data_IF_645192852848
#
_entry.id   IF_645192852848
#
_cell.length_a   1.000
_cell.length_b   1.000
_cell.length_c   1.000
_cell.angle_alpha   90.00
_cell.angle_beta   90.00
_cell.angle_gamma   90.00
#
_symmetry.space_group_name_H-M   'P 1'
#
loop_
_entity.id
_entity.type
_entity.pdbx_description
1 polymer ?
2 non-polymer ?
3 water ?
#
# COMPACT_ATOMS: atom_id res chain seq x y z
N UNK A 26 -18.07 -15.31 5.81
CA UNK A 26 -16.64 -15.77 5.80
C UNK A 26 -16.05 -15.64 7.20
N UNK A 27 -14.75 -15.87 7.33
CA UNK A 27 -14.07 -15.83 8.65
C UNK A 27 -14.23 -14.48 9.38
N UNK A 28 -14.23 -13.39 8.61
CA UNK A 28 -14.11 -12.03 9.17
C UNK A 28 -15.28 -11.06 8.82
N UNK A 29 -16.39 -11.56 8.29
CA UNK A 29 -17.51 -10.65 7.95
C UNK A 29 -18.74 -10.99 8.76
N UNK A 30 -19.51 -9.98 9.16
CA UNK A 30 -20.59 -10.19 10.13
C UNK A 30 -21.95 -10.18 9.47
N UNK A 31 -22.49 -11.37 9.26
CA UNK A 31 -23.84 -11.46 8.73
C UNK A 31 -24.85 -11.14 9.84
N UNK A 32 -25.81 -10.28 9.48
CA UNK A 32 -27.10 -10.06 10.20
C UNK A 32 -27.16 -8.89 11.17
N UNK A 33 -26.12 -8.08 11.25
CA UNK A 33 -26.10 -6.99 12.22
C UNK A 33 -25.87 -5.64 11.53
N UNK A 34 -26.73 -4.68 11.85
CA UNK A 34 -26.61 -3.32 11.36
C UNK A 34 -25.36 -2.68 11.98
N UNK A 35 -24.38 -2.28 11.15
CA UNK A 35 -23.16 -1.67 11.66
C UNK A 35 -23.32 -0.25 12.22
N UNK A 36 -24.42 0.41 11.88
CA UNK A 36 -24.75 1.68 12.53
C UNK A 36 -25.40 1.49 13.89
N UNK A 37 -25.49 0.24 14.36
CA UNK A 37 -25.76 -0.05 15.77
C UNK A 37 -24.46 -0.19 16.56
N UNK A 38 -23.33 -0.26 15.87
CA UNK A 38 -21.97 -0.29 16.47
C UNK A 38 -21.20 1.02 16.24
N UNK A 39 -21.27 1.51 15.01
CA UNK A 39 -20.41 2.60 14.54
C UNK A 39 -21.21 3.79 14.03
N UNK A 40 -20.97 4.99 14.56
CA UNK A 40 -21.70 6.17 14.10
C UNK A 40 -20.88 6.97 13.11
N UNK A 41 -21.52 7.36 12.01
CA UNK A 41 -20.92 8.25 11.01
C UNK A 41 -20.83 9.67 11.53
N UNK A 42 -19.62 10.25 11.53
CA UNK A 42 -19.43 11.65 11.98
C UNK A 42 -19.23 12.57 10.77
N UNK A 43 -18.64 12.04 9.70
CA UNK A 43 -18.54 12.78 8.45
C UNK A 43 -18.16 11.90 7.27
N UNK A 44 -17.90 12.55 6.14
CA UNK A 44 -17.33 11.91 4.94
C UNK A 44 -15.81 12.13 4.95
N UNK A 45 -15.04 11.23 4.36
CA UNK A 45 -13.59 11.43 4.34
C UNK A 45 -13.05 11.62 2.89
N UNK A 46 -12.95 10.51 2.17
CA UNK A 46 -12.56 10.53 0.77
C UNK A 46 -13.77 10.14 -0.06
N UNK A 47 -13.50 9.62 -1.25
CA UNK A 47 -14.56 9.17 -2.15
C UNK A 47 -13.97 8.23 -3.19
N UNK A 48 -13.45 7.09 -2.71
CA UNK A 48 -12.91 6.03 -3.58
C UNK A 48 -13.99 5.45 -4.50
N UNK A 49 -13.70 5.38 -5.79
CA UNK A 49 -14.73 5.14 -6.83
C UNK A 49 -15.50 3.80 -6.76
N UNK A 50 -15.21 2.95 -5.76
CA UNK A 50 -16.08 1.80 -5.41
C UNK A 50 -17.37 2.27 -4.68
N UNK A 51 -17.22 3.24 -3.76
CA UNK A 51 -18.36 3.89 -3.06
C UNK A 51 -18.00 5.19 -2.33
N UNK A 52 -18.66 5.46 -1.20
CA UNK A 52 -18.29 6.57 -0.33
C UNK A 52 -17.50 6.02 0.88
N UNK A 53 -16.66 6.87 1.51
CA UNK A 53 -15.90 6.49 2.72
C UNK A 53 -16.06 7.53 3.85
N UNK A 54 -16.22 7.03 5.08
CA UNK A 54 -16.72 7.85 6.19
C UNK A 54 -15.85 7.87 7.43
N UNK A 55 -15.83 9.02 8.10
CA UNK A 55 -15.32 9.12 9.46
C UNK A 55 -16.31 8.36 10.34
N UNK A 56 -15.83 7.29 10.98
CA UNK A 56 -16.65 6.48 11.86
C UNK A 56 -16.12 6.54 13.29
N UNK A 57 -17.01 6.35 14.25
CA UNK A 57 -16.63 6.30 15.65
C UNK A 57 -17.44 5.22 16.38
N UNK A 58 -16.72 4.37 17.11
CA UNK A 58 -17.29 3.28 17.87
C UNK A 58 -18.18 3.84 18.95
N UNK A 59 -19.42 3.37 18.99
CA UNK A 59 -20.41 3.89 19.94
C UNK A 59 -20.03 3.54 21.36
N UNK A 60 -19.36 2.40 21.54
CA UNK A 60 -18.94 1.92 22.86
C UNK A 60 -17.54 2.44 23.24
N UNK A 61 -16.51 2.04 22.49
CA UNK A 61 -15.12 2.41 22.81
C UNK A 61 -14.72 3.83 22.37
N UNK A 62 -15.47 4.41 21.44
CA UNK A 62 -15.09 5.70 20.78
C UNK A 62 -13.82 5.69 19.90
N UNK A 63 -13.29 4.51 19.61
CA UNK A 63 -12.21 4.35 18.65
C UNK A 63 -12.70 4.79 17.28
N UNK A 64 -11.87 5.59 16.61
CA UNK A 64 -12.18 6.12 15.29
C UNK A 64 -11.82 5.09 14.25
N UNK A 65 -12.52 5.14 13.13
CA UNK A 65 -12.29 4.20 12.04
C UNK A 65 -12.68 4.76 10.68
N UNK A 66 -12.01 4.25 9.64
CA UNK A 66 -12.35 4.55 8.26
C UNK A 66 -13.34 3.52 7.81
N UNK A 67 -14.53 3.99 7.43
CA UNK A 67 -15.61 3.10 7.03
C UNK A 67 -15.79 3.12 5.52
N UNK A 68 -15.42 2.03 4.86
CA UNK A 68 -15.73 1.79 3.45
C UNK A 68 -17.11 1.09 3.35
N UNK A 69 -18.08 1.77 2.75
CA UNK A 69 -19.35 1.19 2.37
C UNK A 69 -19.36 0.89 0.87
N UNK A 70 -19.28 -0.40 0.54
CA UNK A 70 -19.30 -0.85 -0.84
C UNK A 70 -20.70 -1.41 -1.20
N UNK A 71 -21.38 -0.83 -2.19
CA UNK A 71 -22.62 -1.45 -2.70
C UNK A 71 -22.30 -2.75 -3.43
N UNK A 72 -23.14 -3.75 -3.22
CA UNK A 72 -22.99 -5.04 -3.87
C UNK A 72 -24.36 -5.51 -4.39
N UNK A 73 -24.45 -5.72 -5.71
CA UNK A 73 -25.69 -6.17 -6.32
C UNK A 73 -26.13 -7.51 -5.71
N UNK A 74 -25.19 -8.45 -5.62
CA UNK A 74 -25.47 -9.84 -5.23
C UNK A 74 -24.55 -10.30 -4.10
N UNK A 75 -24.69 -11.56 -3.69
CA UNK A 75 -23.80 -12.17 -2.71
C UNK A 75 -22.57 -12.86 -3.33
N UNK A 76 -22.67 -13.31 -4.58
CA UNK A 76 -21.48 -13.81 -5.29
C UNK A 76 -20.41 -12.68 -5.37
N UNK A 77 -20.87 -11.43 -5.31
CA UNK A 77 -19.98 -10.27 -5.33
C UNK A 77 -19.10 -10.10 -4.08
N UNK A 78 -19.49 -10.70 -2.95
CA UNK A 78 -18.65 -10.63 -1.75
C UNK A 78 -17.29 -11.28 -1.97
N UNK A 79 -17.21 -12.35 -2.77
CA UNK A 79 -15.91 -12.97 -3.08
C UNK A 79 -14.95 -11.93 -3.70
N UNK A 80 -15.49 -10.98 -4.45
CA UNK A 80 -14.64 -9.95 -5.04
C UNK A 80 -13.81 -9.14 -4.03
N UNK A 81 -14.27 -9.05 -2.78
CA UNK A 81 -13.63 -8.17 -1.79
C UNK A 81 -12.91 -8.89 -0.69
N UNK A 82 -13.03 -10.21 -0.70
CA UNK A 82 -12.49 -11.03 0.37
C UNK A 82 -10.97 -11.10 0.41
N UNK A 83 -10.29 -10.49 -0.54
CA UNK A 83 -8.83 -10.49 -0.49
C UNK A 83 -8.32 -9.28 0.28
N UNK A 84 -8.94 -8.11 0.07
CA UNK A 84 -8.67 -6.94 0.91
C UNK A 84 -8.89 -7.33 2.37
N UNK A 85 -10.06 -7.90 2.67
CA UNK A 85 -10.42 -8.34 4.01
C UNK A 85 -9.43 -9.34 4.60
N UNK A 86 -8.96 -10.28 3.77
CA UNK A 86 -8.13 -11.36 4.27
C UNK A 86 -6.74 -10.85 4.51
N UNK A 87 -6.25 -10.04 3.57
CA UNK A 87 -5.00 -9.29 3.72
C UNK A 87 -4.97 -8.46 5.03
N UNK A 88 -5.94 -7.56 5.23
CA UNK A 88 -6.01 -6.75 6.44
C UNK A 88 -6.15 -7.55 7.75
N UNK A 89 -7.00 -8.56 7.73
CA UNK A 89 -7.27 -9.35 8.94
C UNK A 89 -6.04 -10.14 9.33
N UNK A 90 -5.30 -10.61 8.33
CA UNK A 90 -4.19 -11.51 8.54
C UNK A 90 -2.87 -10.78 8.74
N UNK A 91 -2.77 -9.55 8.23
CA UNK A 91 -1.56 -8.71 8.49
C UNK A 91 -1.48 -8.22 9.93
N UNK A 92 -0.27 -8.22 10.48
CA UNK A 92 0.01 -7.67 11.81
C UNK A 92 1.35 -6.95 11.77
N UNK A 93 1.33 -5.68 11.36
CA UNK A 93 2.54 -4.88 11.31
C UNK A 93 2.21 -3.44 11.72
N UNK A 94 3.12 -2.77 12.46
CA UNK A 94 2.85 -1.40 12.91
C UNK A 94 2.62 -0.37 11.78
N UNK A 95 3.13 -0.63 10.58
CA UNK A 95 3.00 0.29 9.46
C UNK A 95 2.04 -0.19 8.37
N UNK A 96 1.15 -1.10 8.72
CA UNK A 96 0.06 -1.50 7.83
C UNK A 96 -1.25 -1.36 8.59
N UNK A 97 -2.21 -0.64 8.01
CA UNK A 97 -3.50 -0.47 8.66
C UNK A 97 -4.11 -1.84 9.07
N UNK A 98 -4.81 -1.82 10.20
CA UNK A 98 -5.41 -3.02 10.74
C UNK A 98 -6.91 -3.01 10.48
N UNK A 99 -7.47 -4.21 10.25
CA UNK A 99 -8.93 -4.35 10.09
C UNK A 99 -9.55 -4.36 11.46
N UNK A 100 -10.53 -3.49 11.65
CA UNK A 100 -11.24 -3.41 12.92
C UNK A 100 -12.51 -4.26 12.89
N UNK A 101 -13.20 -4.24 11.74
CA UNK A 101 -14.56 -4.76 11.70
C UNK A 101 -15.16 -4.75 10.30
N UNK A 102 -15.96 -5.77 10.00
CA UNK A 102 -16.61 -5.91 8.68
C UNK A 102 -18.04 -6.43 8.84
N UNK A 103 -18.92 -5.98 7.94
CA UNK A 103 -20.35 -6.29 8.03
C UNK A 103 -20.93 -6.44 6.65
N UNK A 104 -21.75 -7.46 6.42
CA UNK A 104 -22.63 -7.50 5.25
C UNK A 104 -24.05 -7.26 5.73
N UNK A 105 -24.66 -6.16 5.27
CA UNK A 105 -25.99 -5.78 5.73
C UNK A 105 -26.69 -4.95 4.63
N UNK A 106 -27.87 -5.43 4.22
CA UNK A 106 -28.68 -4.79 3.15
C UNK A 106 -27.89 -4.38 1.89
N UNK A 107 -27.20 -5.34 1.28
CA UNK A 107 -26.47 -5.13 0.01
C UNK A 107 -25.35 -4.06 0.05
N UNK A 108 -24.69 -3.97 1.21
CA UNK A 108 -23.42 -3.24 1.35
C UNK A 108 -22.42 -4.04 2.17
N UNK A 109 -21.15 -3.91 1.85
CA UNK A 109 -20.08 -4.44 2.66
C UNK A 109 -19.58 -3.22 3.38
N UNK A 110 -19.46 -3.31 4.70
CA UNK A 110 -18.79 -2.29 5.49
C UNK A 110 -17.40 -2.83 5.83
N UNK A 111 -16.36 -2.07 5.52
CA UNK A 111 -15.00 -2.40 5.97
C UNK A 111 -14.52 -1.25 6.85
N UNK A 112 -14.13 -1.60 8.07
CA UNK A 112 -13.74 -0.62 9.06
C UNK A 112 -12.27 -0.83 9.39
N UNK A 113 -11.49 0.14 8.97
CA UNK A 113 -10.06 0.07 8.96
C UNK A 113 -9.60 1.09 9.97
N UNK A 114 -8.43 0.85 10.56
CA UNK A 114 -7.94 1.76 11.61
C UNK A 114 -7.68 3.13 11.00
N UNK A 115 -7.99 4.15 11.76
CA UNK A 115 -8.09 5.50 11.23
C UNK A 115 -6.80 6.24 11.48
N UNK A 116 -6.11 6.59 10.40
CA UNK A 116 -4.86 7.34 10.50
C UNK A 116 -5.19 8.82 10.45
N UNK A 117 -4.90 9.52 11.55
CA UNK A 117 -5.46 10.84 11.81
C UNK A 117 -4.93 11.95 10.89
N UNK A 118 -3.69 11.82 10.43
CA UNK A 118 -3.02 12.91 9.71
C UNK A 118 -3.55 13.22 8.33
N UNK A 119 -4.00 12.21 7.59
CA UNK A 119 -4.41 12.38 6.19
C UNK A 119 -3.48 11.57 5.30
N UNK A 120 -3.84 11.48 4.02
CA UNK A 120 -3.01 10.81 3.02
C UNK A 120 -1.82 11.70 2.61
N UNK A 121 -0.66 11.10 2.34
CA UNK A 121 0.56 11.86 2.06
C UNK A 121 0.36 12.92 0.96
N UNK A 122 -0.44 12.61 -0.05
CA UNK A 122 -0.67 13.58 -1.12
C UNK A 122 -1.67 14.64 -0.69
N UNK A 123 -2.66 14.24 0.11
CA UNK A 123 -3.65 15.19 0.61
C UNK A 123 -2.97 16.32 1.40
N UNK A 124 -1.85 16.01 2.04
CA UNK A 124 -1.03 16.99 2.76
C UNK A 124 -0.28 17.94 1.81
N UNK A 125 0.37 17.39 0.79
CA UNK A 125 1.06 18.20 -0.19
C UNK A 125 0.12 19.21 -0.87
N UNK A 126 -1.15 18.84 -1.03
CA UNK A 126 -2.17 19.74 -1.57
C UNK A 126 -2.54 20.81 -0.54
N UNK A 127 -2.82 20.38 0.69
CA UNK A 127 -3.12 21.34 1.78
C UNK A 127 -1.97 22.39 1.91
N UNK A 128 -0.72 21.93 1.95
CA UNK A 128 0.45 22.80 2.08
C UNK A 128 0.95 23.41 0.75
N UNK A 129 0.44 22.92 -0.38
CA UNK A 129 0.83 23.42 -1.70
C UNK A 129 2.33 23.24 -2.01
N UNK A 130 2.99 22.33 -1.30
CA UNK A 130 4.38 21.98 -1.58
C UNK A 130 4.67 20.49 -1.36
N UNK A 131 5.77 19.99 -1.96
CA UNK A 131 6.17 18.63 -1.72
C UNK A 131 6.87 18.47 -0.39
N UNK A 132 7.08 17.21 -0.01
CA UNK A 132 7.87 16.87 1.16
C UNK A 132 9.32 17.25 0.98
N UNK A 133 10.03 17.50 2.07
CA UNK A 133 11.46 17.71 1.98
C UNK A 133 12.12 16.34 1.97
N UNK A 134 13.42 16.31 1.73
CA UNK A 134 14.12 15.03 1.57
C UNK A 134 14.19 14.22 2.84
N UNK A 135 14.15 14.88 4.00
CA UNK A 135 14.18 14.18 5.29
C UNK A 135 12.81 13.58 5.62
N UNK A 136 11.76 14.25 5.15
CA UNK A 136 10.39 13.77 5.26
C UNK A 136 10.16 12.63 4.30
N UNK A 137 10.78 12.73 3.14
CA UNK A 137 10.74 11.61 2.21
C UNK A 137 11.49 10.43 2.81
N UNK A 138 12.61 10.68 3.49
CA UNK A 138 13.35 9.58 4.11
C UNK A 138 12.52 8.74 5.09
N UNK A 139 11.75 9.41 5.94
CA UNK A 139 11.00 8.70 6.97
C UNK A 139 9.91 7.85 6.30
N UNK A 140 9.17 8.44 5.38
CA UNK A 140 8.13 7.71 4.68
C UNK A 140 8.76 6.53 3.97
N UNK A 141 9.90 6.73 3.34
CA UNK A 141 10.49 5.68 2.56
C UNK A 141 10.97 4.51 3.41
N UNK A 142 11.52 4.77 4.59
CA UNK A 142 11.93 3.67 5.47
C UNK A 142 10.71 2.95 6.08
N UNK A 143 9.72 3.74 6.48
CA UNK A 143 8.50 3.22 7.10
C UNK A 143 7.71 2.43 6.09
N UNK A 144 7.45 3.05 4.94
CA UNK A 144 6.82 2.35 3.83
C UNK A 144 7.59 1.12 3.36
N UNK A 145 8.91 1.13 3.45
CA UNK A 145 9.68 -0.02 2.99
C UNK A 145 9.54 -1.17 3.98
N UNK A 146 9.50 -0.86 5.28
CA UNK A 146 9.25 -1.87 6.30
C UNK A 146 7.92 -2.59 6.01
N UNK A 147 6.89 -1.81 5.69
CA UNK A 147 5.58 -2.35 5.31
C UNK A 147 5.72 -3.40 4.20
N UNK A 148 6.17 -2.92 3.04
CA UNK A 148 6.42 -3.75 1.86
C UNK A 148 7.22 -5.02 2.14
N UNK A 149 8.25 -4.90 2.97
CA UNK A 149 9.11 -6.04 3.20
C UNK A 149 8.35 -7.15 3.93
N UNK A 150 7.52 -6.74 4.88
CA UNK A 150 6.65 -7.67 5.57
C UNK A 150 5.75 -8.29 4.53
N UNK A 151 5.04 -7.46 3.78
CA UNK A 151 4.15 -8.00 2.77
C UNK A 151 4.89 -9.05 1.94
N UNK A 152 6.05 -8.71 1.40
CA UNK A 152 6.74 -9.63 0.50
C UNK A 152 7.21 -10.90 1.21
N UNK A 153 7.74 -10.77 2.42
CA UNK A 153 8.04 -11.96 3.23
C UNK A 153 6.75 -12.84 3.35
N UNK A 154 5.58 -12.20 3.49
CA UNK A 154 4.29 -12.89 3.60
C UNK A 154 3.49 -13.07 2.29
N UNK A 155 4.15 -12.93 1.15
CA UNK A 155 3.57 -13.32 -0.14
C UNK A 155 2.36 -12.46 -0.57
N UNK A 156 2.37 -11.19 -0.18
CA UNK A 156 1.35 -10.23 -0.59
C UNK A 156 2.02 -9.17 -1.46
N UNK A 157 1.38 -8.78 -2.55
CA UNK A 157 1.87 -7.70 -3.37
C UNK A 157 0.81 -6.62 -3.27
N UNK A 158 1.21 -5.42 -2.92
CA UNK A 158 0.25 -4.36 -2.71
C UNK A 158 -0.46 -4.04 -4.03
N UNK A 159 0.35 -3.73 -5.05
CA UNK A 159 -0.09 -3.48 -6.42
C UNK A 159 -0.81 -2.16 -6.66
N UNK A 160 -0.84 -1.27 -5.68
CA UNK A 160 -1.39 0.08 -5.90
C UNK A 160 -0.75 1.07 -4.95
N UNK A 161 0.58 0.98 -4.87
CA UNK A 161 1.33 1.82 -3.97
C UNK A 161 1.32 3.19 -4.60
N UNK A 162 1.35 4.22 -3.77
CA UNK A 162 1.32 5.59 -4.21
C UNK A 162 1.07 6.45 -3.01
N UNK A 163 1.46 7.71 -3.13
CA UNK A 163 1.33 8.70 -2.07
C UNK A 163 -0.04 8.64 -1.42
N UNK A 164 -1.10 8.68 -2.20
CA UNK A 164 -2.46 8.66 -1.70
C UNK A 164 -2.92 7.43 -0.89
N UNK A 165 -2.18 6.33 -0.96
CA UNK A 165 -2.45 5.18 -0.08
C UNK A 165 -1.33 4.96 0.94
N UNK A 166 -0.56 6.00 1.23
CA UNK A 166 0.36 6.04 2.39
C UNK A 166 -0.22 7.09 3.34
N UNK A 167 -0.55 6.68 4.56
CA UNK A 167 -1.32 7.50 5.49
C UNK A 167 -0.52 7.86 6.73
N UNK A 168 -0.86 8.99 7.36
CA UNK A 168 -0.10 9.54 8.47
C UNK A 168 -0.85 9.48 9.79
N UNK A 169 -0.28 8.88 10.83
CA UNK A 169 -0.89 8.88 12.18
C UNK A 169 -0.75 10.21 12.92
N UNK A 170 -1.49 10.39 14.01
CA UNK A 170 -1.28 11.55 14.91
C UNK A 170 0.20 11.66 15.30
N UNK A 171 0.82 10.52 15.62
CA UNK A 171 2.20 10.48 16.14
C UNK A 171 3.31 10.71 15.10
N UNK A 172 2.93 10.99 13.86
CA UNK A 172 3.92 11.25 12.82
C UNK A 172 4.59 9.97 12.34
N UNK A 173 3.89 8.85 12.44
CA UNK A 173 4.28 7.63 11.74
C UNK A 173 3.45 7.49 10.46
N UNK A 174 3.66 6.41 9.72
CA UNK A 174 2.88 6.18 8.51
C UNK A 174 2.41 4.75 8.48
N UNK A 175 1.20 4.56 7.93
CA UNK A 175 0.58 3.27 7.74
C UNK A 175 0.13 3.20 6.29
N UNK A 176 0.40 2.07 5.66
CA UNK A 176 0.09 1.84 4.26
C UNK A 176 -1.28 1.16 4.13
N UNK A 177 -2.08 1.59 3.18
CA UNK A 177 -3.48 1.21 3.13
C UNK A 177 -3.94 0.84 1.70
N UNK A 178 -5.25 0.85 1.48
CA UNK A 178 -5.90 0.35 0.25
C UNK A 178 -5.34 -0.96 -0.38
N UNK A 179 -5.87 -2.09 0.07
CA UNK A 179 -5.45 -3.39 -0.48
C UNK A 179 -6.49 -3.95 -1.43
N UNK A 180 -7.26 -3.04 -2.01
CA UNK A 180 -8.32 -3.38 -2.97
C UNK A 180 -7.92 -4.26 -4.14
N UNK A 181 -6.75 -4.01 -4.70
CA UNK A 181 -6.22 -4.83 -5.81
C UNK A 181 -4.94 -5.56 -5.44
N UNK A 182 -4.76 -5.85 -4.17
CA UNK A 182 -3.61 -6.61 -3.73
C UNK A 182 -3.75 -8.10 -4.06
N UNK A 183 -2.61 -8.79 -4.16
CA UNK A 183 -2.59 -10.23 -4.41
C UNK A 183 -1.95 -10.94 -3.22
N UNK A 184 -2.50 -12.09 -2.86
CA UNK A 184 -1.96 -12.90 -1.74
C UNK A 184 -1.76 -14.32 -2.19
N UNK A 185 -0.51 -14.72 -2.39
CA UNK A 185 -0.23 -16.06 -2.95
C UNK A 185 -0.12 -17.20 -1.92
N UNK A 186 -0.49 -16.97 -0.66
CA UNK A 186 -0.28 -17.99 0.38
C UNK A 186 -1.12 -19.24 0.16
N UNK A 187 -2.32 -19.11 -0.40
CA UNK A 187 -3.21 -20.28 -0.56
C UNK A 187 -2.85 -21.10 -1.82
N UNK A 188 -2.49 -20.41 -2.92
CA UNK A 188 -2.04 -21.07 -4.17
C UNK A 188 -0.61 -21.71 -4.09
N UNK A 189 0.26 -21.18 -3.20
CA UNK A 189 1.55 -21.84 -2.87
C UNK A 189 1.30 -23.15 -2.10
N UNK A 190 0.47 -23.08 -1.05
CA UNK A 190 0.05 -24.29 -0.32
C UNK A 190 -0.82 -25.23 -1.18
N UNK A 191 -1.50 -24.70 -2.20
CA UNK A 191 -2.21 -25.51 -3.20
C UNK A 191 -1.19 -26.19 -4.13
N UNK A 192 -0.37 -25.39 -4.82
CA UNK A 192 0.69 -25.92 -5.69
C UNK A 192 1.58 -26.97 -4.97
N UNK A 193 2.27 -26.55 -3.90
CA UNK A 193 3.18 -27.46 -3.15
C UNK A 193 2.59 -28.84 -2.89
N UNK A 194 1.28 -28.92 -2.65
CA UNK A 194 0.64 -30.18 -2.25
C UNK A 194 0.69 -31.26 -3.34
N UNK A 195 1.30 -32.40 -3.01
CA UNK A 195 1.36 -33.57 -3.91
C UNK A 195 1.33 -34.91 -3.13
N UNK A 196 0.95 -35.98 -3.82
CA UNK A 196 1.02 -37.33 -3.26
C UNK A 196 1.65 -38.31 -4.27
N UNK A 197 2.18 -39.43 -3.75
CA UNK A 197 2.92 -40.41 -4.55
C UNK A 197 4.32 -39.92 -4.87
N UNK A 198 5.17 -40.84 -5.33
CA UNK A 198 6.52 -40.46 -5.72
C UNK A 198 6.42 -39.61 -7.00
N UNK A 199 7.02 -38.41 -6.98
CA UNK A 199 6.99 -37.43 -8.01
C UNK A 199 8.16 -37.48 -9.02
N UNK A 200 8.30 -38.59 -9.71
CA UNK A 200 9.33 -38.74 -10.74
C UNK A 200 9.25 -37.70 -11.84
N UNK A 201 8.08 -37.07 -12.04
CA UNK A 201 7.90 -36.25 -13.21
C UNK A 201 8.09 -34.77 -12.93
N UNK A 202 8.45 -34.42 -11.71
CA UNK A 202 8.49 -33.03 -11.32
C UNK A 202 9.66 -32.32 -11.97
N UNK A 203 9.44 -31.12 -12.49
CA UNK A 203 10.52 -30.28 -13.00
C UNK A 203 11.49 -29.97 -11.90
N UNK A 204 12.76 -29.71 -12.25
CA UNK A 204 13.74 -29.38 -11.25
C UNK A 204 13.48 -28.05 -10.58
N UNK A 205 12.91 -27.09 -11.32
CA UNK A 205 12.56 -25.77 -10.73
C UNK A 205 11.46 -25.87 -9.68
N UNK A 206 10.45 -26.69 -9.94
CA UNK A 206 9.42 -26.99 -8.97
C UNK A 206 10.10 -27.59 -7.78
N UNK A 207 10.92 -28.62 -8.01
CA UNK A 207 11.62 -29.34 -6.92
C UNK A 207 12.40 -28.41 -6.00
N UNK A 208 13.17 -27.49 -6.58
CA UNK A 208 13.92 -26.48 -5.79
C UNK A 208 13.07 -25.22 -5.35
N UNK A 209 11.74 -25.30 -5.35
CA UNK A 209 10.89 -24.18 -4.91
C UNK A 209 11.28 -22.88 -5.61
N UNK A 210 11.27 -22.93 -6.93
CA UNK A 210 11.65 -21.80 -7.75
C UNK A 210 10.56 -21.58 -8.80
N UNK A 211 9.31 -21.89 -8.41
CA UNK A 211 8.12 -21.47 -9.16
C UNK A 211 8.03 -19.93 -9.08
N UNK A 212 7.15 -19.33 -9.89
CA UNK A 212 7.03 -17.87 -9.89
C UNK A 212 6.43 -17.32 -8.59
N UNK A 213 5.64 -18.13 -7.89
CA UNK A 213 5.08 -17.74 -6.58
C UNK A 213 6.13 -17.56 -5.48
N UNK A 214 7.22 -18.34 -5.51
CA UNK A 214 8.31 -18.21 -4.51
C UNK A 214 9.32 -17.16 -4.93
N UNK A 215 9.45 -16.97 -6.24
CA UNK A 215 10.45 -16.05 -6.79
C UNK A 215 10.00 -14.60 -6.71
N UNK A 216 10.98 -13.67 -6.59
CA UNK A 216 10.67 -12.27 -6.29
C UNK A 216 10.10 -11.46 -7.45
N UNK A 217 10.27 -11.94 -8.68
CA UNK A 217 9.87 -11.21 -9.89
C UNK A 217 8.56 -10.43 -9.78
N UNK A 218 7.43 -11.08 -9.59
CA UNK A 218 6.16 -10.36 -9.44
C UNK A 218 6.15 -9.36 -8.29
N UNK A 219 6.77 -9.68 -7.16
CA UNK A 219 6.71 -8.78 -5.99
C UNK A 219 7.43 -7.43 -6.29
N UNK A 220 8.28 -7.43 -7.31
CA UNK A 220 9.13 -6.28 -7.60
C UNK A 220 8.39 -5.18 -8.33
N UNK A 221 7.18 -5.45 -8.79
CA UNK A 221 6.31 -4.37 -9.25
C UNK A 221 6.25 -3.32 -8.16
N UNK A 222 6.15 -3.75 -6.92
CA UNK A 222 5.95 -2.79 -5.87
C UNK A 222 7.14 -1.89 -5.67
N UNK A 223 8.34 -2.39 -5.97
CA UNK A 223 9.55 -1.62 -5.72
C UNK A 223 9.59 -0.49 -6.72
N UNK A 224 9.41 -0.80 -8.00
CA UNK A 224 9.27 0.25 -9.01
C UNK A 224 8.30 1.33 -8.56
N UNK A 225 7.09 0.95 -8.18
CA UNK A 225 6.14 1.93 -7.69
C UNK A 225 6.69 2.76 -6.54
N UNK A 226 7.37 2.12 -5.60
CA UNK A 226 7.90 2.88 -4.47
C UNK A 226 8.70 4.02 -5.05
N UNK A 227 9.49 3.70 -6.08
CA UNK A 227 10.29 4.69 -6.81
C UNK A 227 9.45 5.86 -7.23
N UNK A 228 8.40 5.62 -8.01
CA UNK A 228 7.51 6.69 -8.47
C UNK A 228 6.86 7.40 -7.31
N UNK A 229 6.60 6.71 -6.22
CA UNK A 229 5.96 7.36 -5.10
C UNK A 229 6.94 8.34 -4.49
N UNK A 230 8.21 7.98 -4.46
CA UNK A 230 9.24 8.89 -3.97
C UNK A 230 9.31 10.16 -4.82
N UNK A 231 9.34 10.04 -6.14
CA UNK A 231 9.35 11.25 -6.98
C UNK A 231 8.06 12.05 -6.78
N UNK A 232 6.94 11.35 -6.64
CA UNK A 232 5.66 11.98 -6.40
C UNK A 232 5.80 12.86 -5.17
N UNK A 233 6.33 12.28 -4.10
CA UNK A 233 6.49 13.03 -2.86
C UNK A 233 7.53 14.16 -2.95
N UNK A 234 8.43 14.09 -3.94
CA UNK A 234 9.49 15.08 -4.10
C UNK A 234 9.03 16.25 -4.92
N UNK A 235 8.14 15.99 -5.88
CA UNK A 235 7.71 16.98 -6.85
C UNK A 235 6.22 17.20 -6.81
N UNK A 236 5.56 16.78 -5.74
CA UNK A 236 4.07 16.80 -5.61
C UNK A 236 3.33 15.79 -6.50
N UNK A 237 3.66 15.74 -7.79
CA UNK A 237 2.93 14.90 -8.72
C UNK A 237 3.88 14.00 -9.51
N UNK A 238 3.38 12.80 -9.89
CA UNK A 238 4.23 11.74 -10.42
C UNK A 238 4.61 12.02 -11.87
N UNK A 239 5.72 11.44 -12.35
CA UNK A 239 6.15 11.59 -13.73
C UNK A 239 5.02 11.41 -14.73
N UNK A 240 5.10 12.16 -15.83
CA UNK A 240 4.08 12.15 -16.88
C UNK A 240 2.71 12.74 -16.46
N UNK A 241 2.63 13.35 -15.27
CA UNK A 241 1.37 14.00 -14.84
C UNK A 241 0.79 14.99 -15.83
N UNK A 242 1.63 15.54 -16.72
CA UNK A 242 1.23 16.59 -17.67
C UNK A 242 0.69 16.08 -19.00
N UNK A 243 0.90 14.79 -19.30
CA UNK A 243 0.49 14.23 -20.58
C UNK A 243 -0.98 13.88 -20.61
N UNK A 244 -1.53 13.72 -21.82
CA UNK A 244 -2.83 13.07 -21.97
C UNK A 244 -2.75 11.76 -21.21
N UNK A 245 -3.73 11.47 -20.36
CA UNK A 245 -3.74 10.19 -19.69
C UNK A 245 -3.59 9.00 -20.63
N UNK A 246 -4.12 9.09 -21.84
CA UNK A 246 -3.98 8.01 -22.80
C UNK A 246 -2.54 7.68 -23.20
N UNK A 247 -1.62 8.61 -22.99
CA UNK A 247 -0.22 8.43 -23.40
C UNK A 247 0.68 7.89 -22.29
N UNK A 248 0.15 7.80 -21.08
CA UNK A 248 0.99 7.50 -19.92
C UNK A 248 1.59 6.11 -20.02
N UNK A 249 0.73 5.12 -20.24
CA UNK A 249 1.22 3.77 -20.41
C UNK A 249 2.26 3.73 -21.53
N UNK A 250 1.96 4.23 -22.72
CA UNK A 250 2.94 4.18 -23.80
C UNK A 250 4.26 4.84 -23.42
N UNK A 251 4.21 5.88 -22.60
CA UNK A 251 5.43 6.62 -22.21
C UNK A 251 6.26 5.77 -21.27
N UNK A 252 5.59 5.09 -20.34
CA UNK A 252 6.30 4.19 -19.43
C UNK A 252 7.06 3.10 -20.17
N UNK A 253 6.44 2.50 -21.19
CA UNK A 253 7.15 1.61 -22.13
C UNK A 253 8.32 2.32 -22.84
N UNK A 254 8.04 3.37 -23.61
CA UNK A 254 9.07 4.06 -24.40
C UNK A 254 10.30 4.50 -23.65
N UNK A 255 10.10 5.18 -22.53
CA UNK A 255 11.12 6.03 -21.95
C UNK A 255 11.98 5.28 -20.95
N UNK A 256 13.22 5.73 -20.82
CA UNK A 256 14.05 5.31 -19.70
C UNK A 256 13.30 5.60 -18.39
N UNK A 257 13.72 4.95 -17.31
CA UNK A 257 13.11 5.21 -16.02
C UNK A 257 13.22 6.69 -15.70
N UNK A 258 12.17 7.27 -15.11
CA UNK A 258 12.15 8.69 -14.77
C UNK A 258 13.17 9.08 -13.70
N UNK A 259 13.49 10.37 -13.64
CA UNK A 259 14.40 10.86 -12.62
C UNK A 259 13.83 12.12 -12.00
N UNK A 260 14.50 12.58 -10.94
CA UNK A 260 14.16 13.87 -10.35
C UNK A 260 14.37 15.03 -11.36
N UNK A 261 13.40 15.95 -11.41
CA UNK A 261 13.40 17.10 -12.35
C UNK A 261 14.52 18.11 -12.06
N UNK A 262 14.59 18.60 -10.82
CA UNK A 262 15.67 19.46 -10.38
C UNK A 262 16.69 18.70 -9.50
N UNK A 263 17.46 17.77 -10.12
CA UNK A 263 18.39 16.87 -9.42
C UNK A 263 19.29 17.51 -8.39
N UNK A 264 19.67 18.76 -8.63
CA UNK A 264 20.55 19.49 -7.71
C UNK A 264 19.95 19.70 -6.33
N UNK A 265 18.62 19.63 -6.23
CA UNK A 265 17.92 19.74 -4.93
C UNK A 265 18.18 18.57 -4.00
N UNK A 266 18.45 17.40 -4.56
CA UNK A 266 18.44 16.19 -3.77
C UNK A 266 19.81 15.58 -3.59
N UNK A 267 19.96 14.85 -2.50
CA UNK A 267 21.20 14.16 -2.16
C UNK A 267 21.50 13.03 -3.13
N UNK A 268 22.72 12.53 -3.04
CA UNK A 268 23.18 11.48 -3.94
C UNK A 268 22.65 10.16 -3.48
N UNK A 269 22.34 10.05 -2.19
CA UNK A 269 21.65 8.85 -1.69
C UNK A 269 20.24 8.75 -2.28
N UNK A 270 19.44 9.82 -2.17
CA UNK A 270 18.12 9.88 -2.83
C UNK A 270 18.23 9.35 -4.26
N UNK A 271 19.08 9.99 -5.06
CA UNK A 271 19.26 9.67 -6.49
C UNK A 271 19.72 8.23 -6.73
N UNK A 272 20.60 7.71 -5.86
CA UNK A 272 21.09 6.34 -6.00
C UNK A 272 19.93 5.36 -5.70
N UNK A 273 19.23 5.60 -4.60
CA UNK A 273 18.09 4.78 -4.19
C UNK A 273 17.13 4.63 -5.35
N UNK A 274 16.72 5.74 -5.94
CA UNK A 274 15.85 5.71 -7.09
C UNK A 274 16.39 4.78 -8.18
N UNK A 275 17.70 4.79 -8.43
CA UNK A 275 18.26 3.99 -9.53
C UNK A 275 18.06 2.50 -9.24
N UNK A 276 18.03 2.16 -7.96
CA UNK A 276 17.81 0.77 -7.58
C UNK A 276 16.33 0.35 -7.61
N UNK A 277 15.41 1.30 -7.55
CA UNK A 277 13.98 1.02 -7.71
C UNK A 277 13.53 1.14 -9.13
N UNK A 278 14.04 2.17 -9.81
CA UNK A 278 13.55 2.54 -11.14
C UNK A 278 14.48 1.96 -12.19
N UNK A 279 14.30 0.65 -12.38
CA UNK A 279 15.20 -0.17 -13.19
C UNK A 279 14.38 -1.16 -14.03
N UNK A 280 14.40 -1.05 -15.35
CA UNK A 280 13.50 -1.87 -16.17
C UNK A 280 13.84 -3.38 -16.21
N UNK A 281 15.13 -3.73 -16.21
CA UNK A 281 15.52 -5.15 -16.12
C UNK A 281 15.07 -5.56 -14.74
N UNK A 282 13.91 -6.22 -14.68
CA UNK A 282 13.36 -6.63 -13.39
C UNK A 282 14.42 -7.33 -12.51
N UNK A 283 15.33 -8.12 -13.09
CA UNK A 283 16.35 -8.80 -12.27
C UNK A 283 17.23 -7.79 -11.58
N UNK A 284 17.75 -6.83 -12.36
CA UNK A 284 18.66 -5.86 -11.78
C UNK A 284 18.03 -5.14 -10.59
N UNK A 285 16.74 -4.82 -10.71
CA UNK A 285 16.05 -4.02 -9.71
C UNK A 285 16.14 -4.67 -8.34
N UNK A 286 16.32 -3.88 -7.30
CA UNK A 286 16.59 -4.43 -5.97
C UNK A 286 15.32 -4.92 -5.29
N UNK A 287 15.45 -5.97 -4.47
CA UNK A 287 14.39 -6.38 -3.55
C UNK A 287 14.29 -5.39 -2.39
N UNK A 288 13.25 -5.54 -1.60
CA UNK A 288 13.05 -4.69 -0.45
C UNK A 288 14.13 -5.03 0.57
N UNK A 289 14.42 -6.33 0.67
CA UNK A 289 15.42 -6.85 1.59
C UNK A 289 16.77 -6.19 1.32
N UNK A 290 17.19 -6.19 0.08
CA UNK A 290 18.40 -5.46 -0.34
C UNK A 290 18.30 -3.96 0.01
N UNK A 291 17.13 -3.37 -0.27
CA UNK A 291 16.88 -1.92 -0.13
C UNK A 291 16.93 -1.43 1.30
N UNK A 292 16.50 -2.26 2.25
CA UNK A 292 16.62 -1.88 3.66
C UNK A 292 18.08 -1.61 4.08
N UNK A 293 19.03 -2.16 3.31
CA UNK A 293 20.45 -2.00 3.63
C UNK A 293 21.03 -0.70 3.07
N UNK A 294 20.24 0.04 2.30
CA UNK A 294 20.69 1.27 1.66
C UNK A 294 20.87 2.45 2.65
N UNK A 295 21.92 3.27 2.44
CA UNK A 295 22.15 4.48 3.25
C UNK A 295 21.06 5.57 3.22
N UNK A 296 20.12 5.48 2.29
CA UNK A 296 19.04 6.45 2.18
C UNK A 296 18.01 6.20 3.27
N UNK A 297 17.82 4.93 3.59
CA UNK A 297 16.74 4.51 4.50
C UNK A 297 17.21 4.30 5.93
N UNK A 298 18.49 4.55 6.20
CA UNK A 298 19.00 4.36 7.56
C UNK A 298 18.68 5.61 8.40
N UNK A 299 17.42 5.72 8.79
CA UNK A 299 16.96 6.74 9.74
C UNK A 299 16.17 6.09 10.89
N UNK A 300 16.13 6.77 12.03
CA UNK A 300 15.44 6.24 13.22
C UNK A 300 14.78 7.34 14.09
N UNK A 301 14.33 8.42 13.45
CA UNK A 301 13.59 9.46 14.13
C UNK A 301 12.63 10.15 13.18
N UNK A 302 11.35 10.17 13.55
CA UNK A 302 10.28 10.74 12.71
C UNK A 302 9.98 12.21 13.00
N UNK A 303 10.90 12.90 13.65
CA UNK A 303 10.75 14.34 13.87
C UNK A 303 10.34 15.05 12.57
N UNK A 304 11.07 14.84 11.46
CA UNK A 304 10.70 15.50 10.21
C UNK A 304 9.21 15.47 9.91
N UNK A 305 8.55 14.36 10.23
CA UNK A 305 7.13 14.19 9.95
C UNK A 305 6.32 14.90 11.01
N UNK A 306 6.62 14.62 12.28
CA UNK A 306 5.89 15.24 13.38
C UNK A 306 5.77 16.76 13.16
N UNK A 307 6.77 17.33 12.49
CA UNK A 307 6.77 18.74 12.08
C UNK A 307 5.82 19.03 10.93
N UNK A 308 5.95 18.27 9.83
CA UNK A 308 5.10 18.46 8.66
C UNK A 308 3.63 18.41 9.08
N UNK A 309 3.27 17.38 9.85
CA UNK A 309 1.86 17.17 10.25
C UNK A 309 1.37 18.19 11.29
N UNK A 310 2.28 18.71 12.09
CA UNK A 310 1.95 19.79 13.04
C UNK A 310 1.65 21.11 12.29
N UNK A 311 2.34 21.35 11.18
CA UNK A 311 2.07 22.53 10.37
C UNK A 311 0.78 22.43 9.56
N UNK A 312 0.33 21.21 9.27
CA UNK A 312 -0.96 21.00 8.63
C UNK A 312 -2.11 20.91 9.65
N UNK A 313 -1.85 21.32 10.91
CA UNK A 313 -2.88 21.44 11.94
C UNK A 313 -2.81 22.82 12.60
X LIG B 1 10.33 -13.13 -1.70
X LIG B 1 10.88 -13.20 -3.03
X LIG B 1 9.26 -14.23 -1.51
X LIG B 1 8.00 -13.63 -1.19
X LIG C 1 7.86 2.41 13.28
X LIG C 1 6.44 2.30 13.23
X LIG C 1 8.41 1.54 14.40
X LIG C 1 9.71 2.02 14.79
#
# INVERSE_FOLDING_TARGET
>A
MHHHHHHSSGVDLGTENLYFQSMKQYEHVTRDLNPEDFWEIIGELGDGAFGKVYKAQNKETSVLAAAKVIDTKSEEELEDYMVEIDILASCDHPNIVKLLDAFYYENNLWILIEFCAGGAVDAVMLELERPLTESQIQVVCKQTLDALNYLHDNKIIHRDLKAGNILFTLDGDIKLADFGVSAKNTRTIQRRDSFIGTPYWMAPEVVMCETSKDRPYDYKADVWSLGITLIEMAEIEPPHHELNPMRVLLKIAKSEPPTLAQPSRWSSNFKDFLKKCLEKNVDARWTTSQLLQHPFVTVDSNKPIRELIAEAKAEVTEEVEDGKE
>B hetero
1 EDO C1 O1 C2 O2
>C hetero
1 EDO C1 O1 C2 O2
#
